data_IF_230366756594
#
_entry.id   IF_230366756594
#
_cell.length_a   1.000
_cell.length_b   1.000
_cell.length_c   1.000
_cell.angle_alpha   90.00
_cell.angle_beta   90.00
_cell.angle_gamma   90.00
#
_symmetry.space_group_name_H-M   'P 1'
#
loop_
_entity.id
_entity.type
_entity.pdbx_description
1 polymer ?
#
# COMPACT_ATOMS: atom_id res chain seq x y z
N UNK A 1 8.96 -2.46 -3.22
CA UNK A 1 7.74 -1.78 -3.42
C UNK A 1 6.56 -2.76 -3.49
N UNK A 2 5.71 -2.02 -3.68
CA UNK A 2 4.17 -3.05 -3.58
C UNK A 2 3.31 -1.91 -4.42
N UNK A 3 2.24 -3.06 -4.84
CA UNK A 3 0.56 -2.32 -5.32
C UNK A 3 -0.16 -2.62 -4.75
N UNK A 4 -1.40 -1.60 -4.44
CA UNK A 4 -2.48 -1.74 -3.56
C UNK A 4 -3.59 -1.49 -4.52
N UNK A 5 -4.29 -2.02 -4.87
CA UNK A 5 -5.91 -2.82 -5.47
C UNK A 5 -6.92 -2.44 -4.54
N UNK A 6 -8.24 -1.55 -4.46
CA UNK A 6 -9.27 -1.07 -3.78
C UNK A 6 -10.46 -1.84 -5.01
N UNK A 7 -11.23 -3.15 -4.40
CA UNK A 7 -12.22 -3.05 -5.62
C UNK A 7 -11.59 -3.20 -6.76
N UNK A 8 -11.94 -3.32 -8.29
CA UNK A 8 -11.96 -3.52 -9.48
C UNK A 8 -10.94 -2.36 -9.69
N UNK A 9 -10.86 -0.83 -9.37
CA UNK A 9 -9.91 0.04 -9.45
C UNK A 9 -8.56 -0.11 -10.12
N UNK A 10 -7.79 0.68 -10.21
CA UNK A 10 -6.20 0.91 -10.53
C UNK A 10 -5.44 0.50 -9.78
N UNK A 11 -4.64 -0.12 -9.58
CA UNK A 11 -3.14 -0.63 -8.67
C UNK A 11 -2.43 1.16 -8.40
N UNK A 12 -2.28 1.10 -7.80
CA UNK A 12 -1.63 2.49 -7.21
C UNK A 12 -0.16 1.87 -6.33
N UNK A 13 0.89 2.05 -6.87
CA UNK A 13 2.21 2.27 -6.01
C UNK A 13 2.37 2.43 -5.13
N UNK A 14 2.81 1.83 -4.04
CA UNK A 14 3.60 2.37 -2.81
C UNK A 14 4.95 1.95 -2.84
N UNK A 15 5.74 3.10 -2.82
CA UNK A 15 6.95 3.21 -2.72
C UNK A 15 7.59 3.31 -0.76
N UNK A 16 7.71 2.16 -0.25
CA UNK A 16 8.71 2.90 1.42
C UNK A 16 10.08 2.78 1.00
N UNK A 17 10.27 3.29 0.19
CA UNK A 17 11.79 3.22 -0.43
C UNK A 17 11.99 4.79 0.10
N UNK A 18 13.22 4.84 1.40
CA UNK A 18 13.29 6.30 1.98
C UNK A 18 14.85 6.80 1.18
N UNK A 19 14.86 7.03 -0.38
CA UNK A 19 15.96 7.67 -0.77
C UNK A 19 17.57 8.11 0.07
N UNK A 20 17.01 8.49 0.96
CA UNK A 20 18.15 9.51 1.65
C UNK A 20 18.04 9.04 3.31
N UNK A 21 17.25 7.72 3.28
CA UNK A 21 17.01 7.71 5.27
C UNK A 21 18.04 6.88 5.58
N UNK A 22 18.27 7.03 6.66
CA UNK A 22 19.13 5.99 7.02
C UNK A 22 18.13 5.08 8.15
N UNK A 23 17.66 4.37 8.02
CA UNK A 23 16.27 3.02 8.59
C UNK A 23 15.03 3.08 8.25
N UNK A 24 14.30 2.30 8.18
CA UNK A 24 12.96 1.98 8.51
C UNK A 24 12.07 3.38 7.88
N UNK A 25 11.37 3.31 7.08
CA UNK A 25 10.29 4.04 6.31
C UNK A 25 8.52 3.55 6.62
N UNK A 26 8.10 4.31 6.76
CA UNK A 26 6.52 4.14 7.23
C UNK A 26 5.85 5.25 6.28
N UNK A 27 5.16 4.28 5.77
CA UNK A 27 3.93 5.17 4.19
C UNK A 27 2.82 4.97 4.96
N UNK A 28 1.78 6.94 4.81
CA UNK A 28 0.41 6.46 5.17
C UNK A 28 -0.57 7.11 3.86
N UNK A 29 -1.25 6.36 3.33
CA UNK A 29 -2.25 6.73 2.09
C UNK A 29 -3.03 6.46 2.11
N UNK A 30 -4.49 7.43 1.94
CA UNK A 30 -5.57 7.31 1.41
C UNK A 30 -6.07 6.65 0.03
N UNK A 31 -6.39 5.62 0.60
CA UNK A 31 -6.91 4.33 -0.38
C UNK A 31 -8.10 4.49 -1.25
N UNK A 32 -9.04 4.90 -0.49
CA UNK A 32 -10.35 5.85 -1.26
C UNK A 32 -10.68 6.31 0.34
N UNK A 33 -11.80 7.52 -0.69
CA UNK A 33 -12.29 8.55 -0.26
C UNK A 33 -13.60 8.50 -0.92
N UNK A 34 -14.71 8.21 0.10
CA UNK A 34 -16.38 8.23 -0.75
C UNK A 34 -17.44 8.26 0.25
N UNK A 35 -18.65 8.81 0.32
CA UNK A 35 -19.66 8.54 0.84
C UNK A 35 -20.40 7.30 1.45
N UNK A 36 -19.85 6.59 0.64
CA UNK A 36 -20.82 5.41 0.55
C UNK A 36 -20.09 4.10 1.43
N UNK A 37 -21.05 3.78 2.20
CA UNK A 37 -20.81 2.47 3.22
C UNK A 37 -20.89 0.98 2.34
N UNK A 38 -19.75 0.31 1.94
CA UNK A 38 -19.90 -0.67 1.47
C UNK A 38 -18.24 -1.69 2.03
N UNK A 39 -18.77 -3.45 1.34
CA UNK A 39 -17.88 -3.79 1.66
C UNK A 39 -16.48 -3.55 0.57
N UNK A 40 -15.25 -3.36 0.72
CA UNK A 40 -14.03 -3.24 0.53
C UNK A 40 -13.37 -4.39 0.11
N UNK A 41 -12.82 -5.40 -0.67
CA UNK A 41 -12.04 -5.45 -1.07
C UNK A 41 -10.24 -5.22 -1.66
N UNK A 42 -9.19 -5.52 -0.86
CA UNK A 42 -8.09 -5.05 -1.13
C UNK A 42 -7.42 -5.90 -1.38
N UNK A 43 -6.79 -5.91 -2.79
CA UNK A 43 -5.28 -6.74 -3.16
C UNK A 43 -4.00 -5.73 -2.67
N UNK A 44 -3.20 -6.69 -2.40
CA UNK A 44 -1.62 -6.36 -1.79
C UNK A 44 -0.80 -7.29 -2.70
N UNK A 45 -0.50 -6.52 -3.68
CA UNK A 45 1.06 -7.28 -4.27
C UNK A 45 2.25 -6.81 -4.27
N UNK A 46 3.24 -7.67 -3.99
CA UNK A 46 4.88 -7.31 -3.92
C UNK A 46 5.62 -6.86 -4.51
N UNK A 47 5.74 -5.78 -5.76
CA UNK A 47 6.83 -6.01 -6.54
C UNK A 47 8.08 -6.70 -6.58
N UNK A 48 7.66 -7.99 -7.44
CA UNK A 48 9.71 -8.70 -7.94
C UNK A 48 10.42 -7.43 -8.19
N UNK A 49 11.60 -6.87 -7.35
CA UNK A 49 12.87 -5.99 -7.45
C UNK A 49 13.78 -6.77 -7.71
N UNK A 50 14.18 -7.88 -7.74
CA UNK A 50 15.10 -8.70 -8.26
C UNK A 50 16.43 -8.67 -6.94
N UNK A 51 15.60 -8.46 -5.64
CA UNK A 51 16.34 -8.40 -4.36
C UNK A 51 15.33 -9.49 -3.03
N UNK A 52 15.47 -9.64 -1.56
CA UNK A 52 14.52 -9.50 -1.16
C UNK A 52 13.93 -8.47 -0.38
N UNK A 53 12.40 -8.99 -0.63
CA UNK A 53 11.72 -7.58 -0.28
C UNK A 53 10.93 -8.38 0.83
N UNK A 54 11.15 -7.46 1.89
CA UNK A 54 9.77 -7.59 3.08
C UNK A 54 8.75 -6.46 3.40
N UNK A 55 7.27 -6.50 3.03
CA UNK A 55 6.24 -5.54 3.14
C UNK A 55 6.07 -5.56 4.90
N UNK A 56 5.91 -4.83 5.40
CA UNK A 56 5.48 -4.83 6.47
C UNK A 56 4.37 -3.92 6.83
N UNK A 57 2.51 -4.26 6.96
CA UNK A 57 1.34 -3.33 6.84
C UNK A 57 0.88 -3.29 8.22
N UNK A 58 1.44 -2.41 8.37
CA UNK A 58 1.62 -2.01 10.30
C UNK A 58 -0.36 -1.60 10.53
N UNK A 59 -1.22 -1.50 9.67
CA UNK A 59 -2.53 -1.28 10.40
C UNK A 59 -3.15 -0.62 8.95
N UNK A 60 -4.56 -1.10 8.49
CA UNK A 60 -5.77 -0.53 8.10
C UNK A 60 -6.68 0.14 8.76
N UNK A 61 -6.73 1.32 8.25
CA UNK A 61 -7.26 2.29 9.15
C UNK A 61 -8.90 2.46 8.43
N UNK A 62 -10.05 2.38 8.86
CA UNK A 62 -11.40 2.48 8.37
C UNK A 62 -12.55 3.33 9.09
N UNK A 63 -12.69 4.42 8.64
CA UNK A 63 -13.87 4.98 9.43
C UNK A 63 -15.10 5.68 8.05
#
# INVERSE_FOLDING_TARGET
>A
KFTVRINDGENRVLDTYFKDGWGDCTVTEILEENDIKKKYKIDIEVLNEGKSSQVTILGILVS
#
